data_IF_523523991344
#
_entry.id   IF_523523991344
#
_cell.length_a   1.000
_cell.length_b   1.000
_cell.length_c   1.000
_cell.angle_alpha   90.00
_cell.angle_beta   90.00
_cell.angle_gamma   90.00
#
_symmetry.space_group_name_H-M   'P 1'
#
loop_
_entity.id
_entity.type
_entity.pdbx_description
1 polymer ?
#
# COMPACT_ATOMS: atom_id res chain seq x y z
N UNK A 1 12.73 -25.26 6.29
CA UNK A 1 13.08 -23.66 6.18
C UNK A 1 11.96 -22.67 5.09
N UNK A 2 11.67 -21.53 5.39
CA UNK A 2 11.09 -20.97 4.48
C UNK A 2 12.20 -20.42 3.20
N UNK A 3 11.43 -20.49 1.79
CA UNK A 3 11.91 -19.93 1.08
C UNK A 3 12.10 -18.96 0.23
N UNK A 4 13.35 -18.09 0.27
CA UNK A 4 13.44 -16.77 -0.18
C UNK A 4 12.43 -16.54 -1.09
N UNK A 5 11.63 -15.19 -0.91
CA UNK A 5 10.63 -14.93 -2.28
C UNK A 5 11.26 -13.88 -2.88
N UNK A 6 10.72 -13.71 -4.56
CA UNK A 6 11.28 -12.55 -5.27
C UNK A 6 10.08 -12.53 -6.15
N UNK A 7 9.98 -10.59 -6.57
CA UNK A 7 8.88 -10.11 -7.31
C UNK A 7 9.68 -10.23 -8.22
N UNK A 8 8.84 -10.90 -9.65
CA UNK A 8 9.35 -10.84 -10.56
C UNK A 8 8.11 -10.58 -11.71
N UNK A 9 7.76 -9.01 -11.74
CA UNK A 9 6.62 -8.76 -12.79
C UNK A 9 6.44 -9.34 -13.75
N UNK A 10 7.26 -10.10 -14.98
CA UNK A 10 7.14 -10.68 -16.36
C UNK A 10 7.23 -12.25 -16.12
N UNK A 11 6.87 -13.13 -14.94
CA UNK A 11 6.93 -14.65 -14.52
C UNK A 11 5.86 -14.94 -15.43
N UNK A 12 5.85 -15.87 -16.36
CA UNK A 12 4.89 -16.65 -17.48
C UNK A 12 5.04 -17.99 -17.04
N UNK A 13 4.66 -18.98 -16.50
CA UNK A 13 4.58 -20.39 -16.10
C UNK A 13 4.81 -21.02 -17.51
N UNK A 14 4.31 -20.45 -18.34
CA UNK A 14 4.27 -21.06 -19.94
C UNK A 14 6.09 -21.06 -20.43
N UNK A 15 6.84 -20.15 -20.10
CA UNK A 15 8.01 -20.43 -20.30
C UNK A 15 9.61 -21.23 -19.20
N UNK A 16 10.57 -21.50 -20.05
CA UNK A 16 11.24 -21.93 -19.51
C UNK A 16 12.46 -21.42 -19.20
N UNK A 17 12.35 -20.34 -19.09
CA UNK A 17 13.09 -18.95 -18.60
C UNK A 17 12.49 -17.30 -18.73
N UNK A 18 12.54 -16.94 -17.32
CA UNK A 18 12.07 -15.77 -17.03
C UNK A 18 13.17 -14.99 -16.31
N UNK A 19 14.20 -13.89 -17.00
CA UNK A 19 14.77 -12.98 -16.55
C UNK A 19 14.68 -12.22 -15.40
N UNK A 20 15.42 -12.18 -14.06
CA UNK A 20 14.76 -11.43 -12.86
C UNK A 20 15.04 -9.56 -13.08
N UNK A 21 14.31 -9.07 -12.84
CA UNK A 21 14.73 -7.75 -11.93
C UNK A 21 16.03 -7.86 -11.74
N UNK A 22 17.03 -6.40 -12.29
CA UNK A 22 18.43 -6.26 -11.44
C UNK A 22 18.55 -6.25 -10.21
N UNK A 23 17.35 -5.48 -9.32
CA UNK A 23 18.10 -5.42 -8.01
C UNK A 23 17.41 -6.98 -6.95
N UNK A 24 16.79 -7.58 -7.86
CA UNK A 24 15.96 -9.05 -7.35
C UNK A 24 17.37 -9.89 -7.57
N UNK A 25 17.87 -10.16 -8.95
CA UNK A 25 19.12 -10.56 -9.00
C UNK A 25 20.06 -10.48 -8.76
N UNK A 26 20.86 -9.31 -7.67
CA UNK A 26 21.87 -8.87 -7.15
C UNK A 26 21.31 -9.13 -5.76
N UNK A 27 20.54 -9.35 -4.97
CA UNK A 27 19.78 -9.85 -3.80
C UNK A 27 20.22 -11.19 -4.10
N UNK A 28 19.72 -12.18 -5.29
CA UNK A 28 19.81 -13.52 -4.89
C UNK A 28 21.46 -13.73 -4.81
N UNK A 29 22.07 -13.12 -5.61
CA UNK A 29 23.37 -13.42 -5.69
C UNK A 29 24.41 -12.97 -4.73
N UNK A 30 23.99 -11.51 -4.09
CA UNK A 30 25.32 -11.07 -3.20
C UNK A 30 24.76 -11.13 -2.44
N UNK A 31 23.26 -11.32 -1.73
CA UNK A 31 23.11 -11.40 -0.37
C UNK A 31 22.81 -12.78 0.59
N UNK A 32 21.86 -13.86 -0.25
CA UNK A 32 21.47 -14.66 -0.35
C UNK A 32 22.65 -16.05 -1.09
N UNK A 33 23.34 -15.77 -2.05
CA UNK A 33 24.68 -16.35 -2.61
C UNK A 33 24.08 -17.80 -2.98
N UNK A 34 22.72 -17.82 -3.42
CA UNK A 34 22.30 -18.69 -4.14
C UNK A 34 22.42 -18.80 -5.97
N UNK A 35 22.97 -20.43 -6.38
CA UNK A 35 23.52 -20.96 -7.71
C UNK A 35 21.89 -21.34 -8.27
N UNK A 36 22.91 -22.02 -9.35
CA UNK A 36 21.90 -22.72 -10.13
C UNK A 36 21.39 -24.23 -9.61
N UNK A 37 20.06 -24.06 -10.24
CA UNK A 37 19.51 -25.90 -9.13
C UNK A 37 18.98 -25.48 -8.15
N UNK A 38 19.05 -23.89 -7.23
CA UNK A 38 18.33 -23.71 -6.01
C UNK A 38 17.17 -23.60 -6.69
N UNK A 39 16.17 -23.54 -5.33
CA UNK A 39 14.84 -23.32 -5.52
C UNK A 39 14.29 -21.84 -4.81
N UNK A 40 13.47 -21.17 -5.41
CA UNK A 40 12.85 -19.76 -4.74
C UNK A 40 11.61 -19.75 -5.31
N UNK A 41 11.11 -18.87 -4.16
CA UNK A 41 9.28 -18.58 -4.52
C UNK A 41 9.48 -17.16 -5.43
N UNK A 42 8.77 -17.49 -6.54
CA UNK A 42 8.65 -16.18 -7.16
C UNK A 42 7.06 -15.55 -7.40
N UNK A 43 6.76 -14.27 -7.14
CA UNK A 43 5.41 -14.37 -7.48
C UNK A 43 5.56 -12.47 -8.34
N UNK A 44 4.51 -12.34 -9.56
CA UNK A 44 4.03 -11.51 -10.65
C UNK A 44 3.63 -10.05 -9.85
N UNK A 45 3.34 -10.10 -8.34
CA UNK A 45 2.93 -8.65 -8.01
C UNK A 45 1.02 -8.42 -8.37
N UNK A 46 0.93 -9.56 -8.82
CA UNK A 46 -0.76 -9.35 -9.25
C UNK A 46 -1.39 -10.62 -8.53
N UNK A 47 -0.93 -11.07 -8.12
CA UNK A 47 -1.85 -12.77 -7.19
C UNK A 47 -1.28 -13.80 -7.28
N UNK A 48 -0.25 -13.81 -8.56
CA UNK A 48 -0.11 -14.77 -9.33
C UNK A 48 1.81 -15.51 -8.25
N UNK A 49 1.82 -16.65 -8.08
CA UNK A 49 3.19 -17.41 -6.79
C UNK A 49 3.09 -18.42 -7.42
N UNK A 50 4.90 -18.58 -7.73
CA UNK A 50 5.15 -20.02 -7.95
C UNK A 50 6.42 -20.18 -7.63
N UNK A 51 6.92 -21.78 -7.36
CA UNK A 51 7.72 -22.04 -6.96
C UNK A 51 8.84 -22.41 -8.28
N UNK A 52 10.04 -21.67 -8.34
CA UNK A 52 10.87 -21.22 -9.40
C UNK A 52 12.18 -22.24 -9.16
N UNK A 53 12.94 -22.45 -10.04
CA UNK A 53 14.18 -23.38 -10.20
C UNK A 53 15.27 -22.19 -10.72
N UNK A 54 16.36 -21.75 -10.11
CA UNK A 54 17.23 -20.71 -10.82
C UNK A 54 17.84 -21.24 -12.23
N UNK A 55 17.90 -21.25 -13.06
CA UNK A 55 18.50 -21.66 -14.17
C UNK A 55 19.39 -21.07 -14.88
N UNK A 56 19.79 -19.43 -14.54
CA UNK A 56 21.19 -19.22 -14.69
C UNK A 56 21.39 -17.94 -13.35
N UNK A 57 22.90 -17.89 -13.25
CA UNK A 57 23.32 -16.89 -12.84
C UNK A 57 24.60 -15.97 -13.31
N UNK A 58 24.61 -14.60 -13.52
CA UNK A 58 25.59 -13.86 -13.80
C UNK A 58 25.66 -12.53 -12.35
N UNK A 59 26.87 -12.01 -13.00
CA UNK A 59 27.04 -11.05 -11.95
C UNK A 59 26.47 -9.58 -11.39
N UNK A 60 25.33 -9.65 -12.19
CA UNK A 60 23.89 -8.56 -11.81
C UNK A 60 22.89 -9.26 -12.92
N UNK A 61 22.98 -10.59 -12.95
CA UNK A 61 21.34 -11.03 -13.81
C UNK A 61 21.25 -12.67 -13.11
N UNK A 62 20.11 -13.09 -13.07
CA UNK A 62 19.36 -13.83 -12.85
C UNK A 62 18.07 -14.52 -13.38
N UNK A 63 18.11 -15.84 -14.18
CA UNK A 63 17.04 -16.36 -14.38
C UNK A 63 16.42 -17.05 -13.73
N UNK A 64 15.24 -17.84 -13.74
CA UNK A 64 14.17 -18.70 -13.32
C UNK A 64 13.35 -19.34 -14.02
N UNK A 65 13.21 -20.71 -13.87
CA UNK A 65 11.82 -20.73 -14.39
C UNK A 65 10.80 -21.86 -13.58
N UNK A 66 9.71 -21.03 -13.52
CA UNK A 66 8.81 -21.45 -12.60
C UNK A 66 8.76 -23.03 -13.33
N UNK A 67 8.15 -23.90 -12.03
CA UNK A 67 7.84 -25.43 -11.88
C UNK A 67 6.92 -25.65 -10.78
N UNK A 68 6.35 -24.69 -10.15
CA UNK A 68 4.50 -24.91 -9.29
C UNK A 68 4.13 -24.02 -8.96
N UNK A 69 2.98 -24.05 -9.30
CA UNK A 69 1.75 -23.05 -9.01
C UNK A 69 1.47 -23.25 -7.50
N UNK A 70 1.78 -21.78 -6.70
CA UNK A 70 1.72 -21.88 -5.35
C UNK A 70 0.42 -21.03 -4.18
N UNK A 71 -0.15 -21.37 -3.30
CA UNK A 71 -1.41 -20.61 -3.03
C UNK A 71 -0.70 -19.61 -2.16
N UNK A 72 -0.79 -17.80 -2.82
CA UNK A 72 -0.69 -16.71 -1.83
C UNK A 72 -1.26 -16.34 -0.50
N UNK A 73 -0.86 -15.63 0.22
CA UNK A 73 -1.53 -15.21 1.43
C UNK A 73 -2.84 -14.65 0.71
N UNK A 74 -4.25 -14.99 1.48
CA UNK A 74 -5.10 -14.27 1.02
C UNK A 74 -4.97 -12.51 1.52
N UNK A 75 -6.03 -12.46 0.30
CA UNK A 75 -6.47 -10.81 0.18
C UNK A 75 -7.67 -10.73 0.77
N UNK A 76 -7.86 -9.10 0.97
CA UNK A 76 -8.88 -8.50 1.23
C UNK A 76 -10.37 -8.65 0.37
N UNK A 77 -11.09 -9.32 0.43
CA UNK A 77 -12.63 -8.99 -0.10
C UNK A 77 -12.86 -7.76 -0.15
N UNK A 78 -12.70 -6.77 0.51
CA UNK A 78 -12.88 -5.21 0.37
C UNK A 78 -11.88 -4.43 -0.13
N UNK A 79 -12.25 -3.78 -1.39
CA UNK A 79 -10.86 -3.10 -1.92
C UNK A 79 -10.63 -1.85 -0.68
N UNK A 80 -9.43 -2.20 -0.36
CA UNK A 80 -9.68 -0.65 0.94
C UNK A 80 -8.21 0.18 0.48
N UNK A 81 -8.48 1.29 -0.19
CA UNK A 81 -7.45 2.61 -0.63
C UNK A 81 -7.06 3.27 0.37
N UNK A 82 -5.94 3.72 0.87
CA UNK A 82 -5.11 4.31 1.84
C UNK A 82 -4.85 6.06 0.61
N UNK A 83 -5.69 6.86 0.86
CA UNK A 83 -5.65 7.93 0.46
C UNK A 83 -4.94 9.02 1.52
N UNK A 84 -3.59 9.29 1.83
CA UNK A 84 -3.19 10.13 2.66
C UNK A 84 -2.33 11.33 2.58
N UNK A 85 -2.40 11.92 3.69
CA UNK A 85 -1.86 13.28 3.39
C UNK A 85 -0.59 13.16 3.46
N UNK A 86 0.67 13.93 2.77
CA UNK A 86 2.03 14.03 2.77
C UNK A 86 2.51 14.46 4.28
N UNK A 87 3.70 12.95 5.11
CA UNK A 87 4.07 13.19 5.99
C UNK A 87 5.55 13.78 6.07
N UNK A 88 5.71 14.81 7.21
CA UNK A 88 7.00 15.04 7.57
C UNK A 88 8.23 14.14 7.02
N UNK A 89 9.39 14.32 6.60
CA UNK A 89 10.55 13.53 6.26
C UNK A 89 9.93 11.97 5.77
N UNK A 90 10.10 10.90 6.17
CA UNK A 90 10.40 9.48 6.23
C UNK A 90 9.11 8.42 6.56
N UNK A 91 8.28 9.61 7.34
CA UNK A 91 7.34 8.44 8.15
C UNK A 91 6.29 7.73 7.19
N UNK A 92 6.18 8.42 5.90
CA UNK A 92 5.24 7.73 5.21
C UNK A 92 5.73 6.24 4.82
N UNK A 93 7.30 6.11 5.35
CA UNK A 93 7.67 4.94 4.56
C UNK A 93 7.22 3.42 5.38
N UNK A 94 7.07 3.81 6.92
CA UNK A 94 6.25 3.38 7.66
C UNK A 94 5.22 2.74 7.39
N UNK A 95 4.30 3.80 7.35
CA UNK A 95 2.56 3.45 6.47
C UNK A 95 2.70 2.84 5.26
N UNK A 96 3.58 2.93 4.68
CA UNK A 96 3.36 2.24 3.38
C UNK A 96 3.78 0.66 3.26
N UNK A 97 4.96 0.52 4.81
CA UNK A 97 5.14 -0.94 4.99
C UNK A 97 4.19 -1.78 5.66
N UNK A 98 3.41 -1.14 6.59
CA UNK A 98 2.46 -1.43 7.70
C UNK A 98 1.29 -1.46 6.89
N UNK A 99 0.70 -0.50 5.71
CA UNK A 99 -0.69 -0.74 5.35
C UNK A 99 -0.49 -1.88 4.00
N UNK A 100 0.48 -1.94 3.32
CA UNK A 100 0.86 -3.30 2.38
C UNK A 100 0.48 -4.20 3.56
N UNK A 101 1.36 -4.38 4.41
CA UNK A 101 0.82 -5.70 5.79
C UNK A 101 -0.46 -5.92 6.25
N UNK A 102 -1.32 -4.82 6.08
CA UNK A 102 -2.68 -5.16 6.34
C UNK A 102 -3.71 -5.40 5.16
N UNK A 103 -2.67 -5.53 3.80
CA UNK A 103 -3.58 -6.06 2.78
C UNK A 103 -3.85 -4.94 2.00
N UNK A 104 -4.02 -3.18 2.21
CA UNK A 104 -4.05 -2.28 0.88
C UNK A 104 -4.51 -2.40 -0.12
N UNK A 105 -5.09 -2.43 -0.94
CA UNK A 105 -5.26 -2.22 -2.10
C UNK A 105 -4.13 -1.09 -3.35
N UNK A 106 -4.66 -0.10 -3.15
CA UNK A 106 -3.30 0.89 -3.08
C UNK A 106 -3.06 2.39 -2.28
N UNK A 107 -2.52 2.75 -2.57
CA UNK A 107 -1.92 4.22 -1.81
C UNK A 107 -1.59 5.46 -2.48
N UNK A 108 -2.56 6.62 -2.41
CA UNK A 108 -2.45 7.90 -3.04
C UNK A 108 -1.89 8.67 -1.89
N UNK A 109 -0.80 9.36 -2.18
CA UNK A 109 -0.30 10.78 -1.78
C UNK A 109 -1.24 11.96 -2.03
N UNK A 110 -1.13 12.72 -0.95
CA UNK A 110 -2.18 13.90 -1.48
C UNK A 110 -1.30 15.34 -0.62
N UNK A 111 -1.50 16.02 -1.08
CA UNK A 111 -1.23 17.69 -0.70
C UNK A 111 -1.99 18.07 -0.34
N UNK A 112 -2.48 18.80 0.99
CA UNK A 112 -3.54 19.50 1.70
C UNK A 112 -3.14 20.55 2.00
N UNK A 113 -3.97 21.43 2.57
CA UNK A 113 -3.55 23.05 2.81
C UNK A 113 -2.20 22.92 3.98
N UNK A 114 -2.38 22.03 4.78
CA UNK A 114 -1.87 22.20 6.01
C UNK A 114 -0.53 21.12 6.33
N UNK A 115 -0.18 20.64 5.10
CA UNK A 115 1.09 19.66 4.64
C UNK A 115 2.45 20.53 4.49
N UNK A 116 3.37 20.10 5.58
CA UNK A 116 4.56 20.77 5.62
C UNK A 116 5.03 21.07 4.34
N UNK A 117 5.05 19.34 4.13
CA UNK A 117 5.76 19.21 2.31
C UNK A 117 5.13 20.13 1.11
N UNK A 118 5.81 20.60 0.50
CA UNK A 118 5.43 21.14 -0.99
C UNK A 118 5.18 20.13 -2.17
N UNK A 119 4.08 20.35 -2.98
CA UNK A 119 4.26 19.20 -4.09
C UNK A 119 5.32 20.11 -5.25
N UNK A 120 6.06 20.45 -5.18
CA UNK A 120 7.51 21.11 -6.22
C UNK A 120 8.16 19.93 -5.60
N UNK A 121 8.66 20.40 -3.82
CA UNK A 121 9.45 19.34 -3.05
C UNK A 121 9.25 17.75 -3.52
N UNK A 122 7.92 17.50 -3.50
CA UNK A 122 7.25 15.92 -4.02
C UNK A 122 8.11 15.45 -4.78
N UNK A 123 8.11 16.74 -6.28
CA UNK A 123 7.28 15.90 -7.67
C UNK A 123 9.11 16.22 -8.12
N UNK A 124 10.48 16.60 -7.05
CA UNK A 124 12.17 16.75 -7.11
C UNK A 124 12.61 15.76 -6.73
N UNK A 125 11.36 14.69 -5.76
CA UNK A 125 11.74 13.52 -5.02
C UNK A 125 12.19 12.16 -6.04
N UNK A 126 12.69 11.32 -5.08
CA UNK A 126 12.39 9.93 -5.73
C UNK A 126 11.72 9.27 -4.45
N UNK A 127 10.93 9.70 -4.16
CA UNK A 127 10.04 9.39 -2.75
C UNK A 127 8.68 8.13 -3.49
N UNK A 128 8.39 8.31 -4.51
CA UNK A 128 7.41 7.22 -4.93
C UNK A 128 8.38 5.99 -5.58
N UNK A 129 9.53 6.45 -5.91
CA UNK A 129 10.24 5.05 -6.32
C UNK A 129 10.32 4.16 -5.15
N UNK A 130 11.13 5.01 -4.18
CA UNK A 130 11.20 4.56 -3.08
C UNK A 130 10.24 4.03 -2.76
N UNK A 131 9.07 4.51 -1.82
CA UNK A 131 8.01 3.79 -1.56
C UNK A 131 7.27 2.73 -2.24
N UNK A 132 7.15 2.44 -3.53
CA UNK A 132 7.49 1.35 -4.07
C UNK A 132 8.26 0.15 -4.16
N UNK A 133 9.35 0.57 -3.80
CA UNK A 133 10.61 -0.50 -3.31
C UNK A 133 10.30 -1.00 -1.66
N UNK A 134 9.12 -0.08 -1.22
CA UNK A 134 9.44 -0.66 0.18
C UNK A 134 7.66 -1.42 0.23
N UNK A 135 6.80 -1.09 -0.55
CA UNK A 135 6.05 -1.84 -1.04
C UNK A 135 6.46 -3.50 -1.75
N UNK A 136 6.73 -3.65 -2.66
CA UNK A 136 7.95 -4.81 -2.83
C UNK A 136 8.52 -5.48 -1.64
N UNK A 137 9.24 -5.12 -1.03
CA UNK A 137 9.57 -5.52 0.33
C UNK A 137 8.59 -5.54 1.37
N UNK A 138 7.83 -5.49 1.62
CA UNK A 138 6.72 -5.50 2.73
C UNK A 138 5.78 -6.65 2.02
N UNK A 139 5.50 -6.61 0.69
CA UNK A 139 4.47 -7.77 0.13
C UNK A 139 5.17 -9.13 0.33
N UNK A 140 6.77 -9.20 -0.15
CA UNK A 140 7.90 -10.14 0.05
C UNK A 140 7.91 -11.00 1.43
N UNK A 141 8.17 -10.05 2.51
CA UNK A 141 7.43 -10.20 3.71
C UNK A 141 6.56 -11.04 4.68
N UNK A 142 5.22 -10.19 4.28
CA UNK A 142 4.07 -10.83 4.91
C UNK A 142 3.69 -11.74 3.59
N UNK A 143 4.25 -12.24 2.73
CA UNK A 143 4.00 -13.28 1.78
C UNK A 143 2.77 -13.14 0.75
N UNK A 144 2.40 -11.80 0.68
CA UNK A 144 1.18 -11.19 -0.35
C UNK A 144 1.68 -11.35 -1.73
N UNK A 145 1.21 -11.81 -2.71
CA UNK A 145 1.27 -12.27 -4.09
C UNK A 145 1.37 -10.84 -5.17
N UNK A 146 0.25 -10.26 -3.91
CA UNK A 146 0.05 -8.69 -4.88
C UNK A 146 1.12 -7.71 -4.02
N UNK A 147 1.59 -6.67 -5.31
CA UNK A 147 2.24 -5.25 -4.70
C UNK A 147 0.93 -4.22 -4.77
N UNK A 148 0.80 -3.62 -4.00
CA UNK A 148 -0.02 -2.23 -4.61
C UNK A 148 0.32 -1.28 -5.46
N UNK A 149 -0.24 -0.71 -6.12
CA UNK A 149 0.21 0.25 -6.81
C UNK A 149 0.28 1.40 -5.83
N UNK A 150 1.74 2.46 -5.63
CA UNK A 150 1.55 3.77 -4.92
C UNK A 150 1.66 4.77 -6.31
N UNK A 151 0.55 5.55 -6.49
CA UNK A 151 0.20 6.77 -6.90
C UNK A 151 1.16 7.86 -7.04
N UNK A 152 1.28 8.74 -8.48
CA UNK A 152 1.82 9.75 -8.21
C UNK A 152 1.33 11.08 -7.49
N UNK A 153 1.96 11.45 -6.19
CA UNK A 153 1.35 12.93 -5.74
C UNK A 153 0.59 13.47 -6.56
N UNK A 154 -0.98 13.71 -5.69
CA UNK A 154 -1.72 14.72 -6.28
C UNK A 154 -2.27 15.64 -5.15
N UNK A 155 -2.72 17.06 -5.30
CA UNK A 155 -3.64 17.59 -4.21
C UNK A 155 -5.22 16.95 -3.98
N UNK A 156 -5.48 17.39 -2.98
CA UNK A 156 -6.46 16.37 -2.35
C UNK A 156 -8.05 17.35 -3.25
N UNK A 157 -7.73 18.62 -3.93
CA UNK A 157 -9.05 19.00 -4.46
C UNK A 157 -8.91 18.33 -5.69
N UNK A 158 -8.33 17.79 -6.37
CA UNK A 158 -8.30 16.94 -7.41
C UNK A 158 -9.16 15.81 -7.27
N UNK A 159 -8.99 15.10 -5.96
CA UNK A 159 -9.31 14.07 -4.93
C UNK A 159 -11.18 13.89 -5.27
N UNK A 160 -11.50 14.99 -4.96
CA UNK A 160 -12.94 15.26 -4.70
C UNK A 160 -13.29 15.60 -6.29
N UNK A 161 -12.68 15.89 -7.32
CA UNK A 161 -13.55 16.20 -8.80
C UNK A 161 -13.61 15.04 -9.30
N UNK A 162 -12.80 14.17 -9.17
CA UNK A 162 -12.62 12.73 -9.84
C UNK A 162 -14.43 11.89 -9.34
N UNK A 163 -14.65 10.90 -10.18
CA UNK A 163 -15.60 10.11 -10.03
C UNK A 163 -14.78 9.15 -9.05
N UNK A 164 -15.03 8.21 -7.69
CA UNK A 164 -14.54 7.17 -7.80
C UNK A 164 -15.86 6.27 -7.60
N UNK A 165 -15.05 4.87 -7.69
CA UNK A 165 -16.50 3.61 -7.42
C UNK A 165 -15.90 3.47 -5.94
N UNK A 166 -16.17 3.98 -4.93
CA UNK A 166 -15.15 3.69 -3.73
C UNK A 166 -16.62 4.52 -2.69
N UNK A 167 -16.92 4.18 -1.45
CA UNK A 167 -17.12 4.72 -0.25
C UNK A 167 -15.66 5.37 0.11
N UNK A 168 -16.44 6.97 0.90
CA UNK A 168 -14.84 7.25 1.26
C UNK A 168 -15.44 7.54 2.46
N UNK A 169 -14.17 7.28 2.98
CA UNK A 169 -14.48 7.15 4.67
C UNK A 169 -12.78 8.20 5.33
N UNK A 170 -13.49 9.58 5.98
CA UNK A 170 -12.58 10.68 6.51
C UNK A 170 -12.07 10.65 7.33
N UNK A 171 -10.97 9.98 7.89
CA UNK A 171 -10.13 10.37 9.94
C UNK A 171 -10.45 11.52 9.84
N UNK A 172 -11.30 12.27 10.78
CA UNK A 172 -11.27 13.70 11.40
C UNK A 172 -11.19 13.65 13.01
N UNK A 173 -10.68 14.83 13.40
CA UNK A 173 -10.56 14.74 14.68
C UNK A 173 -12.09 15.25 15.13
N UNK A 174 -12.26 15.09 16.56
CA UNK A 174 -13.44 15.16 16.98
C UNK A 174 -13.87 16.45 16.90
N UNK A 175 -13.26 17.77 17.00
CA UNK A 175 -13.01 19.22 17.21
C UNK A 175 -13.26 19.98 15.68
N UNK A 176 -12.75 19.03 15.04
CA UNK A 176 -12.49 19.48 13.44
C UNK A 176 -13.96 19.41 12.49
N UNK A 177 -14.66 18.42 13.07
CA UNK A 177 -15.76 18.01 12.24
C UNK A 177 -16.93 19.25 12.00
N UNK A 178 -17.41 19.65 10.54
CA UNK A 178 -18.68 20.14 10.03
C UNK A 178 -19.38 18.71 9.88
N UNK A 179 -20.71 18.89 10.68
CA UNK A 179 -21.41 17.42 10.45
C UNK A 179 -21.80 16.44 11.30
N UNK A 180 -22.16 15.07 10.97
CA UNK A 180 -22.36 14.35 11.94
C UNK A 180 -21.29 13.01 11.69
N UNK A 181 -20.00 13.41 12.71
CA UNK A 181 -19.48 12.76 13.17
C UNK A 181 -19.73 10.98 13.12
N UNK A 182 -19.29 10.11 12.54
CA UNK A 182 -19.74 8.88 13.68
C UNK A 182 -18.17 8.04 13.87
N UNK A 183 -18.83 7.27 14.68
CA UNK A 183 -17.63 6.40 15.27
C UNK A 183 -17.45 4.98 14.29
N UNK A 184 -16.13 4.50 14.41
CA UNK A 184 -15.67 3.39 13.65
C UNK A 184 -16.51 2.36 13.12
N UNK A 185 -17.24 1.93 14.08
CA UNK A 185 -18.25 0.93 14.32
C UNK A 185 -19.45 0.91 13.60
N UNK A 186 -19.55 2.00 12.87
CA UNK A 186 -20.84 2.68 12.36
C UNK A 186 -20.73 2.64 10.75
N UNK A 187 -19.30 2.23 10.71
CA UNK A 187 -19.24 2.13 9.45
C UNK A 187 -19.28 1.14 8.41
N UNK A 188 -20.49 0.93 7.80
CA UNK A 188 -20.61 -0.46 6.68
C UNK A 188 -19.39 -0.80 5.98
N UNK A 189 -19.12 -2.24 5.74
CA UNK A 189 -18.76 -3.28 4.26
C UNK A 189 -18.83 -2.22 3.30
N UNK A 190 -18.28 -1.83 2.42
CA UNK A 190 -18.46 -1.80 0.85
C UNK A 190 -17.32 -2.66 -0.11
N UNK A 191 -17.91 -3.02 -1.33
CA UNK A 191 -16.91 -3.68 -2.28
C UNK A 191 -15.61 -2.75 -2.16
N UNK A 192 -15.93 -1.35 -2.04
CA UNK A 192 -14.18 -0.45 -2.46
C UNK A 192 -14.36 0.75 -1.41
N UNK A 193 -13.66 0.76 -0.34
CA UNK A 193 -13.58 1.95 1.00
C UNK A 193 -12.16 3.12 0.49
N UNK A 194 -12.04 4.10 0.39
CA UNK A 194 -10.80 5.21 -0.02
C UNK A 194 -10.90 5.86 1.72
N UNK A 195 -9.75 4.98 2.35
CA UNK A 195 -9.67 5.84 3.76
C UNK A 195 -8.92 6.63 3.65
N UNK A 196 -9.06 8.20 4.21
CA UNK A 196 -8.70 9.23 3.93
C UNK A 196 -8.64 9.45 4.85
N UNK A 197 -6.92 9.90 5.24
CA UNK A 197 -6.06 10.40 6.62
C UNK A 197 -5.03 11.66 5.97
N UNK A 198 -5.14 12.34 7.37
CA UNK A 198 -4.63 13.89 7.04
C UNK A 198 -3.27 13.88 7.80
N UNK A 199 -2.78 15.12 7.10
CA UNK A 199 -0.87 15.19 7.66
C UNK A 199 -0.93 15.70 8.86
N UNK A 200 -0.02 15.53 9.60
CA UNK A 200 0.37 16.18 11.47
C UNK A 200 -0.11 17.72 11.28
N UNK A 201 -0.36 18.36 10.46
CA UNK A 201 -1.69 19.72 10.59
C UNK A 201 -2.75 19.66 10.51
N UNK A 202 -3.29 18.57 10.45
CA UNK A 202 -4.76 18.07 10.44
C UNK A 202 -5.62 19.02 9.36
N UNK A 203 -7.10 19.40 8.70
CA UNK A 203 -7.19 19.39 7.87
C UNK A 203 -7.89 20.77 7.92
N UNK A 204 -7.81 21.32 7.12
CA UNK A 204 -8.30 22.72 6.91
C UNK A 204 -9.90 22.41 7.07
N UNK A 205 -10.87 23.44 7.26
CA UNK A 205 -12.62 23.65 7.46
C UNK A 205 -12.57 23.84 5.91
N UNK A 206 -11.66 23.87 5.47
CA UNK A 206 -12.62 23.95 3.46
C UNK A 206 -12.38 22.58 3.08
N UNK A 207 -11.37 21.82 3.54
CA UNK A 207 -11.02 20.47 3.59
C UNK A 207 -12.00 19.79 3.46
N UNK A 208 -12.85 19.46 4.99
CA UNK A 208 -13.76 19.12 5.44
C UNK A 208 -15.01 19.12 5.02
N UNK A 209 -15.11 20.20 4.44
CA UNK A 209 -16.22 20.80 4.04
C UNK A 209 -16.51 20.02 2.73
N UNK A 210 -15.69 20.56 1.72
CA UNK A 210 -15.61 19.79 0.82
C UNK A 210 -15.75 18.45 0.65
N UNK A 211 -15.29 17.33 1.54
CA UNK A 211 -15.23 16.25 1.85
C UNK A 211 -16.76 15.80 1.96
N UNK A 212 -17.26 16.53 2.97
CA UNK A 212 -18.88 16.46 3.47
C UNK A 212 -19.79 16.42 2.23
N UNK A 213 -19.49 17.34 1.26
CA UNK A 213 -20.46 17.82 0.35
C UNK A 213 -20.12 16.69 -0.79
N UNK A 214 -18.85 16.21 -1.06
CA UNK A 214 -18.54 15.09 -2.09
C UNK A 214 -19.65 13.93 -1.19
N UNK A 215 -20.39 13.63 -0.19
CA UNK A 215 -20.82 12.43 0.49
C UNK A 215 -19.57 11.51 0.78
N UNK A 216 -19.02 12.14 1.74
CA UNK A 216 -17.65 11.49 2.36
C UNK A 216 -17.86 11.15 4.16
N UNK A 217 -18.05 9.94 4.27
CA UNK A 217 -18.72 9.82 5.52
C UNK A 217 -16.96 10.01 6.63
N UNK A 218 -17.24 11.22 7.65
CA UNK A 218 -16.73 11.91 8.19
C UNK A 218 -16.29 10.53 9.96
N UNK A 219 -15.62 10.28 9.79
CA UNK A 219 -14.83 9.00 10.99
C UNK A 219 -14.04 9.52 12.00
N UNK A 220 -14.59 9.37 13.63
CA UNK A 220 -13.53 9.55 14.42
C UNK A 220 -12.97 8.21 14.97
N UNK A 221 -11.56 8.16 15.60
CA UNK A 221 -10.74 6.80 16.48
C UNK A 221 -11.22 7.20 17.80
N UNK A 222 -11.71 7.89 18.11
CA UNK A 222 -12.45 8.40 19.75
C UNK A 222 -11.53 9.46 20.38
N UNK A 223 -11.72 9.45 21.36
CA UNK A 223 -11.28 10.85 22.06
C UNK A 223 -9.87 11.66 21.80
N UNK A 224 -8.67 10.63 21.62
CA UNK A 224 -7.36 11.02 21.78
C UNK A 224 -6.69 11.23 20.08
N UNK A 225 -6.19 12.52 20.39
CA UNK A 225 -5.29 13.10 19.18
C UNK A 225 -4.35 12.11 18.59
N UNK A 226 -4.28 11.21 17.90
CA UNK A 226 -3.54 10.02 17.66
C UNK A 226 -1.93 10.61 16.17
N UNK A 227 -1.11 10.38 16.72
CA UNK A 227 -0.22 10.65 15.64
C UNK A 227 -0.48 10.26 14.03
N UNK A 228 -0.42 11.49 13.13
CA UNK A 228 -0.65 10.82 12.15
C UNK A 228 -0.24 9.57 10.81
N UNK A 229 1.26 9.34 11.66
CA UNK A 229 1.40 8.07 10.92
C UNK A 229 1.23 6.72 11.50
N UNK A 230 0.43 7.04 12.52
CA UNK A 230 0.01 6.17 13.42
C UNK A 230 -1.63 5.64 13.00
N UNK A 231 -2.17 7.16 12.49
CA UNK A 231 -3.47 6.65 12.36
C UNK A 231 -3.80 5.72 10.98
N UNK A 232 -3.68 5.79 10.44
CA UNK A 232 -3.61 4.95 8.94
C UNK A 232 -3.47 3.41 9.45
N UNK A 233 -2.96 2.49 10.48
CA UNK A 233 -2.68 1.40 10.76
C UNK A 233 -4.03 1.56 12.10
N UNK A 234 -4.07 2.48 12.92
CA UNK A 234 -5.19 2.12 13.53
C UNK A 234 -6.46 1.75 13.04
N UNK A 235 -6.54 3.05 12.23
CA UNK A 235 -8.41 3.03 10.91
C UNK A 235 -8.46 1.77 10.45
N UNK A 236 -6.86 1.40 9.68
CA UNK A 236 -7.10 -0.11 8.78
C UNK A 236 -7.82 -1.11 9.45
N UNK A 237 -7.01 -1.46 10.26
CA UNK A 237 -7.28 -2.53 11.34
C UNK A 237 -8.60 -2.51 12.46
N UNK A 238 -8.99 -1.20 12.57
CA UNK A 238 -10.36 -1.17 13.37
C UNK A 238 -11.34 -1.95 12.12
N UNK A 239 -11.23 -1.03 10.50
CA UNK A 239 -12.62 -1.17 9.94
C UNK A 239 -12.17 -2.61 9.59
N UNK A 240 -11.24 -3.17 9.15
CA UNK A 240 -10.98 -4.68 8.91
C UNK A 240 -11.19 -5.64 9.91
N UNK A 241 -11.30 -5.15 11.23
CA UNK A 241 -11.82 -6.21 12.38
C UNK A 241 -13.15 -5.87 12.25
N UNK A 242 -14.14 -4.61 11.97
CA UNK A 242 -15.54 -4.60 12.11
C UNK A 242 -16.07 -5.22 10.80
N UNK A 243 -15.46 -5.49 9.35
CA UNK A 243 -15.73 -6.03 8.58
C UNK A 243 -15.28 -7.46 8.57
N UNK A 244 -14.86 -7.77 9.08
CA UNK A 244 -14.33 -9.47 9.38
C UNK A 244 -13.62 -10.10 8.56
N UNK A 245 -12.50 -9.06 7.70
CA UNK A 245 -11.31 -9.39 6.99
C UNK A 245 -10.24 -9.86 7.87
N UNK A 246 -10.18 -9.70 8.98
CA UNK A 246 -8.83 -10.06 10.07
C UNK A 246 -9.51 -11.54 10.64
N UNK A 247 -8.90 -12.73 9.67
CA UNK A 247 -9.87 -14.13 10.30
C UNK A 247 -8.67 -14.93 10.63
#
# INVERSE_FOLDING_TARGET
>A
MMRPRFHVPGVNPATERVEMPEDEAEHLVRVLRLGVGDEVDVFDGRGGLWRAEIVQVGKKSAAVRPIEELEPAPELEVRLNLVIGVLKGDKIDGVVRDAVMLGVSSIQPVITERSETSRAAMARSNRLARWQRIAVSSAKQCHRAVVPPIHAVAPLDWYWSEKHDAARVMCVEPSAALGDVVAVQRIRKAPATDLIIGPEGGWAVSEVAAAHDSGAILMSLGGRTLRADAVPMVAMTALLTMWGELK
#
